data_IF_709809002953
#
_entry.id   IF_709809002953
#
_cell.length_a   1.000
_cell.length_b   1.000
_cell.length_c   1.000
_cell.angle_alpha   90.00
_cell.angle_beta   90.00
_cell.angle_gamma   90.00
#
_symmetry.space_group_name_H-M   'P 1'
#
loop_
_entity.id
_entity.type
_entity.pdbx_description
1 polymer ?
#
# COMPACT_ATOMS: atom_id res chain seq x y z
N UNK A 1 -8.52 10.66 28.84
CA UNK A 1 -7.70 11.89 28.91
C UNK A 1 -7.46 11.85 27.23
N UNK A 2 -7.64 12.70 26.49
CA UNK A 2 -7.43 12.89 25.17
C UNK A 2 -5.94 13.31 24.87
N UNK A 3 -5.30 12.53 25.09
CA UNK A 3 -3.60 12.70 24.32
C UNK A 3 -3.99 13.69 22.88
N UNK A 4 -3.60 14.38 22.78
CA UNK A 4 -3.30 15.05 21.39
C UNK A 4 -2.13 14.81 20.57
N UNK A 5 -2.48 14.04 19.56
CA UNK A 5 -1.50 13.63 18.92
C UNK A 5 -1.61 14.85 17.68
N UNK A 6 0.11 15.00 18.04
CA UNK A 6 0.92 16.23 17.02
C UNK A 6 1.00 15.61 15.44
N UNK A 7 0.91 16.43 14.72
CA UNK A 7 0.72 16.01 13.25
C UNK A 7 1.30 17.06 12.58
N UNK A 8 1.86 17.22 11.37
CA UNK A 8 2.47 18.70 10.46
C UNK A 8 2.49 18.03 9.00
N UNK A 9 1.84 18.43 8.31
CA UNK A 9 2.07 18.55 7.19
C UNK A 9 3.25 19.65 6.59
N UNK A 10 3.84 19.28 5.75
CA UNK A 10 4.80 20.01 4.74
C UNK A 10 4.87 19.45 3.50
N UNK A 11 4.79 20.29 2.79
CA UNK A 11 4.61 20.68 1.05
C UNK A 11 6.28 21.05 0.51
N UNK A 12 6.58 20.70 -0.61
CA UNK A 12 7.56 21.51 -0.88
C UNK A 12 7.32 21.71 -2.58
N UNK A 13 7.08 22.63 -3.30
CA UNK A 13 6.85 22.72 -4.80
C UNK A 13 8.20 23.80 -5.42
N UNK A 14 9.11 23.22 -6.07
CA UNK A 14 10.07 23.80 -7.29
C UNK A 14 10.53 22.87 -8.17
N UNK A 15 10.28 23.81 -9.88
CA UNK A 15 10.27 23.05 -10.80
C UNK A 15 9.16 21.81 -11.07
N UNK A 16 9.44 20.80 -11.62
CA UNK A 16 9.09 19.85 -11.58
C UNK A 16 9.01 18.86 -10.13
N UNK A 17 9.72 19.39 -9.28
CA UNK A 17 9.34 18.86 -7.94
C UNK A 17 7.91 19.26 -7.54
N UNK A 18 7.25 18.03 -6.75
CA UNK A 18 6.00 18.14 -6.04
C UNK A 18 5.99 17.38 -4.91
N UNK A 19 6.23 17.70 -4.20
CA UNK A 19 6.41 16.28 -3.18
C UNK A 19 5.52 17.09 -1.40
N UNK A 20 4.91 16.46 -0.85
CA UNK A 20 4.80 15.99 0.45
C UNK A 20 5.55 15.14 1.50
N UNK A 21 5.55 15.81 2.65
CA UNK A 21 5.94 15.16 3.63
C UNK A 21 4.71 15.57 5.13
N UNK A 22 4.81 14.51 5.64
CA UNK A 22 3.92 14.23 6.77
C UNK A 22 4.93 13.49 8.06
N UNK A 23 4.56 14.32 9.16
CA UNK A 23 5.31 13.85 10.55
C UNK A 23 4.17 13.28 11.70
N UNK A 24 3.83 13.04 12.22
CA UNK A 24 3.10 12.67 13.67
C UNK A 24 3.76 11.65 14.95
N UNK A 25 3.26 12.23 15.82
CA UNK A 25 3.13 11.48 17.11
C UNK A 25 2.31 10.71 17.57
N UNK A 26 2.36 9.36 17.42
CA UNK A 26 1.36 8.32 17.51
C UNK A 26 1.70 7.63 18.53
N UNK A 27 0.37 7.71 19.88
CA UNK A 27 0.96 6.57 21.12
C UNK A 27 0.82 5.41 20.86
N UNK A 28 1.51 4.69 21.25
CA UNK A 28 1.86 3.07 21.52
C UNK A 28 1.54 2.42 22.87
N UNK A 29 0.80 1.93 23.69
CA UNK A 29 1.15 1.25 24.70
C UNK A 29 1.06 2.77 25.67
N UNK A 30 2.33 2.58 26.53
CA UNK A 30 2.35 3.70 27.81
C UNK A 30 3.13 5.01 27.11
N UNK A 31 3.77 4.74 26.13
CA UNK A 31 5.08 5.37 24.84
C UNK A 31 4.36 6.04 24.07
N UNK A 32 5.31 6.48 23.10
CA UNK A 32 4.61 7.46 21.55
C UNK A 32 5.75 6.69 20.89
N UNK A 33 5.65 6.80 19.11
CA UNK A 33 6.32 6.78 18.01
C UNK A 33 6.66 7.90 17.21
N UNK A 34 7.99 8.75 17.12
CA UNK A 34 7.48 9.64 15.99
C UNK A 34 7.96 9.10 14.23
N UNK A 35 6.72 9.17 13.40
CA UNK A 35 6.36 8.91 12.40
C UNK A 35 6.08 9.74 11.28
N UNK A 36 6.66 8.97 10.23
CA UNK A 36 6.72 9.71 8.96
C UNK A 36 6.13 9.33 7.46
N UNK A 37 5.71 9.97 6.58
CA UNK A 37 5.51 9.85 5.45
C UNK A 37 5.71 10.56 4.40
N UNK A 38 6.38 10.46 2.78
CA UNK A 38 7.00 11.31 2.18
C UNK A 38 6.44 10.76 0.93
N UNK A 39 6.67 11.04 -0.04
CA UNK A 39 6.31 11.11 -1.53
C UNK A 39 6.27 12.29 -2.39
N UNK A 40 5.65 12.26 -3.89
CA UNK A 40 5.30 13.17 -4.53
C UNK A 40 3.73 13.20 -4.27
N UNK A 41 2.92 14.30 -4.10
CA UNK A 41 2.12 15.09 -3.74
C UNK A 41 0.91 14.12 -4.31
N UNK A 42 -0.37 13.80 -4.24
CA UNK A 42 -1.20 12.98 -4.83
C UNK A 42 -0.87 11.40 -5.18
N UNK A 43 0.65 10.96 -4.98
CA UNK A 43 0.67 9.69 -4.70
C UNK A 43 1.36 8.57 -3.91
N UNK A 44 0.61 7.26 -3.44
CA UNK A 44 1.02 6.55 -2.39
C UNK A 44 2.41 7.11 -1.87
N UNK A 45 2.41 7.43 -0.33
CA UNK A 45 3.50 8.32 0.69
C UNK A 45 4.24 6.91 0.76
N UNK A 46 5.43 7.26 1.04
CA UNK A 46 6.70 5.87 1.36
C UNK A 46 6.57 6.61 3.03
N UNK A 47 6.44 5.77 4.04
CA UNK A 47 5.93 5.71 5.13
C UNK A 47 7.14 5.02 6.17
N UNK A 48 7.59 5.51 7.20
CA UNK A 48 8.29 4.70 8.55
C UNK A 48 8.32 5.91 9.63
N UNK A 49 9.15 4.44 10.60
CA UNK A 49 9.52 5.83 12.37
C UNK A 49 10.47 6.23 12.33
N UNK A 50 10.81 6.93 13.16
CA UNK A 50 12.15 7.52 13.36
C UNK A 50 12.82 6.94 14.75
N UNK A 51 11.43 5.98 15.63
CA UNK A 51 11.74 5.68 16.98
C UNK A 51 11.35 3.96 16.62
N UNK A 52 12.42 3.04 16.66
CA UNK A 52 12.62 1.51 16.40
C UNK A 52 11.80 0.87 17.73
N UNK A 53 11.60 1.54 19.40
CA UNK A 53 10.92 1.39 20.30
C UNK A 53 10.29 2.48 20.95
N UNK A 54 8.72 2.43 21.46
CA UNK A 54 8.18 3.43 21.99
C UNK A 54 9.09 4.08 22.99
N UNK A 55 8.97 5.58 22.67
CA UNK A 55 9.64 6.39 23.73
C UNK A 55 8.73 7.67 24.04
N UNK A 56 9.40 8.63 25.91
CA UNK A 56 8.64 9.35 26.47
C UNK A 56 8.02 10.36 25.27
N UNK A 57 7.04 11.15 25.34
CA UNK A 57 6.71 12.03 25.28
C UNK A 57 7.32 13.15 24.87
N UNK A 58 8.52 13.22 25.80
CA UNK A 58 9.21 14.67 25.85
C UNK A 58 10.46 14.35 24.19
N UNK A 59 10.57 12.79 24.58
CA UNK A 59 11.58 12.39 23.20
C UNK A 59 10.96 12.36 22.21
N UNK A 60 9.52 11.97 22.17
CA UNK A 60 9.02 11.67 20.69
C UNK A 60 8.71 13.50 19.96
N UNK A 61 8.67 14.61 21.19
CA UNK A 61 8.23 15.51 20.96
C UNK A 61 9.32 16.34 19.93
N UNK A 62 10.91 15.81 21.11
CA UNK A 62 12.26 16.48 20.73
C UNK A 62 12.64 16.32 19.49
N UNK A 63 12.08 14.74 18.66
CA UNK A 63 12.46 13.76 17.59
C UNK A 63 11.33 14.64 16.61
N UNK A 64 9.97 15.18 17.07
CA UNK A 64 9.27 15.76 16.09
C UNK A 64 9.79 17.23 15.24
N UNK A 65 9.97 17.63 16.82
CA UNK A 65 10.57 19.37 16.00
C UNK A 65 11.68 18.87 15.15
N UNK A 66 12.51 18.12 15.49
CA UNK A 66 14.01 17.99 14.82
C UNK A 66 13.54 17.76 13.26
N UNK A 67 12.63 16.76 13.14
CA UNK A 67 12.62 17.07 11.99
C UNK A 67 11.43 17.68 10.65
N UNK A 68 10.52 18.24 11.61
CA UNK A 68 10.30 20.22 11.07
C UNK A 68 10.92 20.42 10.55
N UNK A 69 11.67 20.98 11.60
CA UNK A 69 12.70 22.20 11.32
C UNK A 69 13.48 21.95 10.47
N UNK A 70 14.06 20.45 9.92
CA UNK A 70 15.14 20.04 9.03
C UNK A 70 14.18 19.92 7.61
N UNK A 71 12.86 20.04 7.97
CA UNK A 71 12.63 19.69 6.56
C UNK A 71 12.25 21.04 6.39
N UNK A 72 11.70 21.93 6.95
CA UNK A 72 11.43 23.72 6.63
C UNK A 72 12.76 24.09 6.41
N UNK A 73 13.91 23.53 6.65
CA UNK A 73 14.91 24.14 6.53
C UNK A 73 15.89 23.55 4.97
N UNK A 74 15.15 22.51 4.24
CA UNK A 74 15.32 22.53 2.91
C UNK A 74 14.02 23.08 1.49
N UNK A 75 13.47 23.56 2.82
CA UNK A 75 12.32 24.51 1.56
C UNK A 75 10.70 23.98 1.60
N UNK A 76 11.02 22.88 2.47
CA UNK A 76 8.85 22.79 2.87
C UNK A 76 8.47 23.40 3.90
N UNK A 77 7.33 23.72 3.69
CA UNK A 77 6.25 24.94 4.40
C UNK A 77 4.98 23.80 4.69
N UNK A 78 4.64 24.50 5.67
CA UNK A 78 3.38 23.95 5.95
C UNK A 78 1.49 24.69 5.66
N UNK A 79 0.86 23.12 5.55
CA UNK A 79 -0.32 24.30 4.91
C UNK A 79 -1.39 24.24 6.12
N UNK A 80 -2.03 25.35 6.63
CA UNK A 80 -3.07 25.44 7.17
C UNK A 80 -4.23 24.62 7.33
N UNK A 81 -4.18 23.48 6.73
CA UNK A 81 -5.83 22.85 6.64
C UNK A 81 -6.01 21.45 6.17
N UNK A 82 -4.51 21.10 6.05
CA UNK A 82 -4.77 19.28 5.73
C UNK A 82 -4.63 18.63 7.07
N UNK A 83 -5.37 17.94 7.88
CA UNK A 83 -5.34 16.85 9.17
C UNK A 83 -5.37 15.62 8.49
N UNK A 84 -4.03 14.63 8.75
CA UNK A 84 -3.96 13.53 8.21
C UNK A 84 -4.89 12.14 8.69
N UNK A 85 -4.90 11.50 8.09
CA UNK A 85 -5.30 9.88 8.06
C UNK A 85 -4.45 9.42 8.86
N UNK A 86 -4.67 8.82 10.17
CA UNK A 86 -3.67 7.78 10.47
C UNK A 86 -2.71 6.73 10.30
N UNK A 87 -1.50 6.50 10.43
CA UNK A 87 -0.53 6.16 9.54
C UNK A 87 -0.04 4.78 10.09
N UNK A 88 -0.74 3.09 10.61
CA UNK A 88 -0.04 2.69 11.15
C UNK A 88 1.36 1.95 10.89
N UNK A 89 2.24 1.42 11.77
CA UNK A 89 3.26 1.08 11.72
C UNK A 89 3.33 -0.26 11.49
N UNK A 90 3.71 -1.53 11.20
CA UNK A 90 4.24 -2.46 11.31
C UNK A 90 5.31 -2.48 12.55
N UNK A 91 5.18 -3.19 13.57
CA UNK A 91 5.96 -3.51 14.42
C UNK A 91 7.37 -3.87 14.17
N UNK A 92 7.35 -4.57 12.92
CA UNK A 92 8.43 -5.79 12.37
C UNK A 92 8.77 -5.34 10.99
N UNK A 93 8.72 -3.38 10.97
CA UNK A 93 9.30 -2.89 9.97
C UNK A 93 10.80 -3.09 9.21
N UNK A 94 10.52 -3.67 7.93
CA UNK A 94 12.07 -3.81 7.33
C UNK A 94 12.46 -5.37 7.95
N UNK A 95 11.75 -6.31 8.39
CA UNK A 95 11.96 -7.82 8.73
C UNK A 95 11.32 -8.91 7.10
N UNK A 96 12.24 -9.65 6.75
CA UNK A 96 12.67 -10.43 5.91
C UNK A 96 11.33 -11.51 5.95
N UNK A 97 10.11 -11.50 5.34
CA UNK A 97 8.89 -12.34 5.35
C UNK A 97 9.56 -13.47 4.63
N UNK A 98 10.54 -14.05 4.07
CA UNK A 98 10.56 -14.97 3.15
C UNK A 98 9.33 -15.09 1.93
N UNK A 99 8.44 -14.16 2.11
CA UNK A 99 7.27 -14.47 0.43
C UNK A 99 8.46 -13.31 -0.22
N UNK A 100 8.07 -13.68 -1.71
CA UNK A 100 8.37 -12.83 -2.82
C UNK A 100 7.58 -12.52 -3.46
N UNK A 101 7.31 -11.51 -4.34
CA UNK A 101 6.66 -10.84 -5.51
C UNK A 101 7.01 -12.16 -6.62
N UNK A 102 6.27 -12.33 -7.33
CA UNK A 102 6.18 -12.54 -9.02
C UNK A 102 6.54 -11.62 -10.01
N UNK A 103 7.93 -11.62 -10.57
CA UNK A 103 8.15 -10.48 -11.03
C UNK A 103 7.77 -10.67 -12.90
N UNK A 104 6.78 -9.40 -13.30
CA UNK A 104 7.15 -9.59 -15.08
C UNK A 104 7.64 -9.94 -15.78
N UNK A 105 8.20 -10.57 -16.80
CA UNK A 105 8.93 -11.12 -17.86
C UNK A 105 8.20 -9.74 -18.69
N UNK A 106 9.85 -9.29 -19.71
CA UNK A 106 9.45 -8.27 -20.48
C UNK A 106 8.80 -9.26 -22.11
N UNK A 107 8.21 -8.99 -22.46
CA UNK A 107 7.22 -9.61 -23.71
C UNK A 107 7.82 -8.23 -24.73
N UNK A 108 8.74 -9.37 -25.90
CA UNK A 108 8.91 -8.96 -27.27
C UNK A 108 7.29 -8.32 -28.40
N UNK A 109 8.05 -7.47 -28.63
CA UNK A 109 6.94 -6.66 -29.47
C UNK A 109 6.17 -7.86 -30.58
N UNK A 110 7.09 -8.57 -31.21
CA UNK A 110 6.20 -9.83 -32.18
C UNK A 110 5.75 -10.91 -31.55
N UNK A 111 5.73 -11.11 -30.20
CA UNK A 111 4.89 -11.82 -29.21
C UNK A 111 3.60 -11.43 -28.91
N UNK A 112 3.42 -10.12 -28.82
CA UNK A 112 2.12 -9.24 -28.24
C UNK A 112 0.93 -9.26 -29.49
N UNK A 113 1.23 -9.81 -30.15
CA UNK A 113 -0.05 -9.97 -31.36
C UNK A 113 -0.04 -11.82 -30.97
N UNK A 114 0.36 -12.52 -30.74
CA UNK A 114 0.12 -13.91 -30.64
C UNK A 114 -0.27 -14.00 -28.95
N UNK A 115 0.04 -13.64 -27.73
CA UNK A 115 -0.29 -13.09 -26.01
C UNK A 115 -1.73 -12.87 -26.49
N UNK A 116 -1.86 -11.73 -27.20
CA UNK A 116 -3.06 -11.07 -26.70
C UNK A 116 -4.80 -11.97 -27.70
N UNK A 117 -4.14 -12.69 -28.87
CA UNK A 117 -5.41 -13.90 -29.38
C UNK A 117 -5.13 -15.35 -28.53
N UNK A 118 -4.06 -15.43 -27.72
CA UNK A 118 -3.98 -17.07 -26.66
C UNK A 118 -5.27 -17.01 -25.89
N UNK A 119 -6.13 -18.09 -25.72
CA UNK A 119 -7.05 -17.52 -24.91
C UNK A 119 -6.56 -18.42 -23.59
N UNK A 120 -5.36 -18.73 -23.16
CA UNK A 120 -4.31 -19.46 -21.80
C UNK A 120 -3.86 -18.00 -21.14
N UNK A 121 -3.93 -16.99 -22.14
CA UNK A 121 -3.53 -15.59 -21.46
C UNK A 121 -4.85 -14.67 -21.24
N UNK A 122 -4.83 -13.54 -19.93
CA UNK A 122 -5.45 -12.83 -20.23
C UNK A 122 -5.24 -11.10 -19.69
N UNK A 123 -5.90 -10.28 -19.62
CA UNK A 123 -4.99 -8.59 -19.83
C UNK A 123 -5.65 -8.45 -18.61
N UNK A 124 -4.49 -7.21 -18.21
CA UNK A 124 -5.15 -6.36 -16.33
C UNK A 124 -4.59 -5.11 -16.69
N UNK A 125 -5.22 -3.94 -16.54
CA UNK A 125 -4.62 -2.96 -16.40
C UNK A 125 -3.45 -2.87 -15.70
N UNK A 126 -2.30 -2.05 -16.05
CA UNK A 126 -1.19 -1.83 -15.29
C UNK A 126 -1.34 -0.71 -14.38
N UNK A 127 -1.64 -0.64 -12.97
CA UNK A 127 -1.38 0.40 -12.38
C UNK A 127 -0.12 0.65 -12.15
N UNK A 128 0.03 2.09 -12.02
CA UNK A 128 1.42 2.79 -11.37
C UNK A 128 1.51 3.23 -10.67
N UNK A 129 1.91 2.46 -9.25
CA UNK A 129 1.63 2.62 -7.95
C UNK A 129 3.27 2.26 -6.98
N UNK A 130 2.37 1.89 -6.01
CA UNK A 130 3.68 1.02 -5.04
C UNK A 130 3.24 -0.49 -4.65
N UNK A 131 3.64 -1.77 -5.29
CA UNK A 131 3.44 -2.88 -4.89
C UNK A 131 3.51 -3.17 -3.93
N UNK A 132 2.17 -3.52 -3.13
CA UNK A 132 2.20 -4.24 -1.63
C UNK A 132 1.54 -5.77 -1.88
N UNK A 133 1.96 -6.48 -1.10
CA UNK A 133 1.75 -8.01 -0.49
C UNK A 133 0.56 -7.74 0.89
N UNK A 134 -0.55 -8.17 1.04
CA UNK A 134 -0.98 -7.76 2.29
C UNK A 134 -1.36 -9.63 2.52
N UNK A 135 -0.53 -9.78 3.52
CA UNK A 135 -0.80 -11.18 4.26
C UNK A 135 -2.24 -10.98 5.50
N UNK A 136 -3.46 -11.15 6.22
CA UNK A 136 -4.26 -11.21 6.89
C UNK A 136 -3.97 -12.68 7.54
N UNK A 137 -3.82 -13.03 9.01
CA UNK A 137 -4.00 -14.32 9.96
C UNK A 137 -4.86 -14.05 10.60
N UNK A 138 -6.06 -14.46 11.12
CA UNK A 138 -6.94 -14.03 12.10
C UNK A 138 -6.74 -12.61 12.07
N UNK A 139 -6.37 -11.83 12.99
CA UNK A 139 -6.63 -10.33 13.29
C UNK A 139 -5.15 -10.08 12.64
N UNK A 140 -4.27 -10.70 12.85
CA UNK A 140 -2.95 -9.80 12.12
C UNK A 140 -2.68 -9.68 10.85
N UNK A 141 -2.45 -8.43 10.73
CA UNK A 141 -2.01 -7.80 8.48
C UNK A 141 -1.02 -7.26 8.43
N UNK A 142 -0.50 -7.81 7.83
CA UNK A 142 0.67 -7.68 7.54
C UNK A 142 0.98 -7.14 6.10
N UNK A 143 1.83 -5.77 5.73
CA UNK A 143 1.86 -5.84 4.42
C UNK A 143 3.43 -5.63 4.23
N UNK A 144 3.83 -6.27 2.93
CA UNK A 144 4.80 -6.68 1.96
C UNK A 144 5.26 -5.76 1.23
N UNK A 145 6.51 -5.25 0.94
CA UNK A 145 7.01 -4.29 0.09
C UNK A 145 7.50 -5.59 -1.65
N UNK A 146 8.00 -5.20 -2.60
CA UNK A 146 8.80 -5.93 -3.71
C UNK A 146 10.14 -6.48 -2.76
N UNK A 147 10.36 -6.24 -2.38
CA UNK A 147 11.66 -6.77 -1.35
C UNK A 147 11.14 -7.67 -0.67
N UNK A 148 10.41 -8.14 -0.62
CA UNK A 148 9.69 -8.87 0.57
C UNK A 148 10.22 -8.68 2.21
N UNK A 149 10.02 -7.28 2.51
CA UNK A 149 10.27 -6.79 3.49
C UNK A 149 8.51 -6.50 4.22
N UNK A 150 8.91 -6.41 5.28
CA UNK A 150 7.20 -5.88 6.60
C UNK A 150 7.57 -4.27 6.30
N UNK A 151 6.57 -4.24 5.63
CA UNK A 151 6.05 -2.41 5.73
C UNK A 151 5.05 -2.18 6.56
N UNK A 152 4.85 -0.95 6.53
CA UNK A 152 3.32 -0.09 7.33
C UNK A 152 1.87 -0.40 5.82
N UNK A 153 0.74 -0.49 6.01
CA UNK A 153 -0.21 -0.16 5.12
C UNK A 153 -0.76 0.82 5.63
N UNK A 154 -1.43 1.92 4.79
CA UNK A 154 -2.19 2.77 4.80
C UNK A 154 -3.90 2.35 5.63
N UNK A 155 -4.00 2.89 6.62
CA UNK A 155 -5.18 2.74 7.77
C UNK A 155 -6.15 2.32 6.85
N UNK A 156 -7.16 3.20 5.76
CA UNK A 156 -7.83 2.52 5.30
C UNK A 156 -7.98 1.37 4.31
N UNK A 157 -6.90 0.86 3.39
CA UNK A 157 -6.70 -0.49 3.16
C UNK A 157 -6.24 -1.08 4.13
N UNK A 158 -6.12 -1.06 5.28
CA UNK A 158 -5.98 -2.28 6.64
C UNK A 158 -7.31 -2.31 7.42
N UNK A 159 -8.19 -1.23 7.24
CA UNK A 159 -9.25 -1.12 7.99
C UNK A 159 -10.53 -2.06 6.65
N UNK A 160 -9.91 -2.23 5.47
CA UNK A 160 -10.64 -2.98 4.16
C UNK A 160 -10.21 -4.38 4.66
N UNK A 161 -8.93 -4.44 4.61
CA UNK A 161 -8.86 -6.08 5.13
C UNK A 161 -8.56 -6.47 6.15
N UNK A 162 -9.21 -5.60 6.92
CA UNK A 162 -9.45 -6.38 8.58
C UNK A 162 -11.00 -7.32 8.26
N UNK A 163 -12.03 -6.33 7.26
CA UNK A 163 -13.30 -6.86 7.03
C UNK A 163 -13.64 -8.34 6.43
N UNK A 164 -12.12 -8.76 5.52
CA UNK A 164 -12.31 -9.65 5.40
C UNK A 164 -12.48 -11.04 6.11
N UNK A 165 -13.45 -11.65 6.02
CA UNK A 165 -13.65 -13.27 6.59
C UNK A 165 -13.25 -14.25 7.04
N UNK A 166 -11.96 -13.90 6.02
CA UNK A 166 -11.11 -15.33 5.56
C UNK A 166 -9.36 -15.19 5.92
N UNK A 167 -8.45 -15.95 6.01
CA UNK A 167 -7.27 -15.28 6.19
C UNK A 167 -6.51 -15.75 4.41
N UNK A 168 -6.07 -14.58 4.41
CA UNK A 168 -5.26 -14.08 2.77
C UNK A 168 -4.10 -13.91 2.79
N UNK A 169 -3.48 -14.41 1.24
CA UNK A 169 -2.24 -13.72 0.71
C UNK A 169 -2.70 -12.88 -0.39
N UNK A 170 -2.48 -11.57 -0.36
CA UNK A 170 -3.46 -10.59 -1.44
C UNK A 170 -1.90 -10.04 -2.23
N UNK A 171 -2.01 -9.97 -3.68
CA UNK A 171 -1.05 -9.27 -4.21
C UNK A 171 -1.47 -8.26 -4.99
N UNK A 172 -1.19 -6.76 -4.89
CA UNK A 172 -1.49 -5.79 -5.31
C UNK A 172 -0.38 -4.24 -5.53
N UNK A 173 -1.02 -3.87 -6.20
CA UNK A 173 -0.57 -2.60 -6.24
C UNK A 173 -1.23 -0.98 -5.71
N UNK A 174 -0.62 -0.54 -4.66
CA UNK A 174 -1.51 1.16 -3.80
C UNK A 174 -1.12 2.23 -4.61
N UNK A 175 -2.28 3.13 -4.93
CA UNK A 175 -2.25 3.96 -5.62
C UNK A 175 -3.04 5.02 -4.75
N UNK A 176 -2.40 6.03 -4.65
CA UNK A 176 -3.06 6.91 -3.42
C UNK A 176 -3.69 5.80 -2.09
N UNK A 177 -4.65 6.07 -1.73
CA UNK A 177 -5.52 5.49 -1.09
C UNK A 177 -5.73 3.80 -1.45
N UNK A 178 -6.14 3.72 -2.55
CA UNK A 178 -6.64 2.75 -2.99
C UNK A 178 -5.62 1.26 -3.03
N UNK A 179 -5.70 -0.19 -2.78
CA UNK A 179 -5.49 -1.25 -3.22
C UNK A 179 -6.26 -1.87 -4.10
N UNK A 180 -5.37 -2.00 -5.51
CA UNK A 180 -5.42 -2.83 -6.62
C UNK A 180 -5.05 -4.20 -6.78
N UNK A 181 -6.02 -5.02 -5.77
CA UNK A 181 -5.25 -6.49 -6.31
C UNK A 181 -5.30 -7.22 -7.49
N UNK A 182 -4.45 -7.70 -8.18
CA UNK A 182 -4.18 -8.46 -9.18
C UNK A 182 -3.88 -10.24 -8.72
N UNK A 183 -3.67 -9.97 -8.01
CA UNK A 183 -3.44 -11.75 -7.56
C UNK A 183 -4.20 -12.23 -5.69
N UNK A 184 -4.28 -13.33 -5.75
CA UNK A 184 -4.60 -14.51 -4.30
C UNK A 184 -3.58 -15.38 -4.48
N UNK A 185 -2.76 -15.22 -3.90
CA UNK A 185 -1.41 -16.74 -3.53
C UNK A 185 -1.82 -17.39 -2.05
N UNK A 186 -2.38 -16.90 -1.42
CA UNK A 186 -3.20 -17.66 -0.24
C UNK A 186 -4.96 -17.67 0.27
N UNK A 187 -5.62 -18.77 0.30
CA UNK A 187 -6.97 -18.34 0.66
C UNK A 187 -7.60 -19.66 1.81
N UNK A 188 -8.07 -19.14 2.65
CA UNK A 188 -8.37 -19.88 4.22
C UNK A 188 -7.24 -20.51 4.71
N UNK A 189 -5.89 -19.67 4.67
CA UNK A 189 -4.70 -20.12 5.47
C UNK A 189 -3.77 -21.16 4.45
N UNK A 190 -4.69 -21.41 3.31
CA UNK A 190 -3.97 -22.46 2.20
C UNK A 190 -3.22 -21.93 1.11
N UNK A 191 -2.25 -22.28 0.97
CA UNK A 191 -1.42 -21.70 -0.63
C UNK A 191 -2.02 -22.61 -1.98
N UNK A 192 -2.71 -21.39 -2.65
CA UNK A 192 -3.06 -21.79 -3.90
C UNK A 192 -2.45 -21.30 -5.14
N UNK A 193 -1.10 -21.31 -5.21
CA UNK A 193 -0.10 -20.80 -6.17
C UNK A 193 -0.29 -21.65 -7.58
N UNK A 194 -0.68 -23.21 -6.60
CA UNK A 194 -0.42 -24.41 -8.12
C UNK A 194 -1.72 -24.22 -8.71
N UNK A 195 -2.36 -23.42 -8.47
CA UNK A 195 -3.67 -23.20 -9.46
C UNK A 195 -3.86 -22.45 -10.20
N UNK A 196 -4.57 -22.89 -11.49
CA UNK A 196 -4.08 -21.32 -12.74
C UNK A 196 -5.17 -20.09 -12.08
N UNK A 197 -4.31 -19.40 -12.99
CA UNK A 197 -4.82 -17.77 -12.65
C UNK A 197 -5.73 -17.30 -12.12
N UNK A 198 -6.89 -17.70 -13.81
CA UNK A 198 -8.25 -17.61 -13.39
C UNK A 198 -8.98 -17.83 -12.53
N UNK A 199 -8.54 -19.01 -11.66
CA UNK A 199 -8.95 -19.55 -10.24
C UNK A 199 -8.44 -18.86 -9.01
N UNK A 200 -7.69 -18.08 -9.52
CA UNK A 200 -6.89 -17.35 -8.36
C UNK A 200 -7.78 -15.77 -8.42
N UNK A 201 -7.97 -15.65 -9.45
CA UNK A 201 -9.15 -14.13 -9.91
C UNK A 201 -10.36 -14.25 -9.28
N UNK A 202 -10.86 -15.62 -9.56
CA UNK A 202 -12.46 -15.85 -9.30
C UNK A 202 -12.59 -15.69 -7.82
N UNK A 203 -11.07 -16.29 -7.41
CA UNK A 203 -11.16 -16.13 -5.64
C UNK A 203 -11.27 -14.91 -5.25
N UNK A 204 -10.44 -13.85 -6.01
CA UNK A 204 -10.46 -12.68 -5.76
C UNK A 204 -11.72 -11.75 -5.74
N UNK A 205 -12.41 -12.26 -7.02
CA UNK A 205 -13.91 -11.53 -7.37
C UNK A 205 -14.68 -11.74 -6.45
N UNK A 206 -14.70 -13.32 -5.77
CA UNK A 206 -15.82 -13.70 -4.40
C UNK A 206 -15.38 -13.39 -3.34
N UNK A 207 -14.05 -13.08 -3.14
CA UNK A 207 -13.78 -12.64 -1.58
C UNK A 207 -14.14 -11.22 -1.69
N UNK A 208 -13.80 -10.23 -2.60
CA UNK A 208 -13.63 -8.91 -2.61
C UNK A 208 -14.86 -8.13 -2.66
N UNK A 209 -15.52 -7.05 -1.67
CA UNK A 209 -16.93 -6.63 -1.92
C UNK A 209 -16.61 -6.00 -3.39
N UNK A 210 -17.61 -5.36 -3.98
CA UNK A 210 -17.93 -4.44 -4.78
C UNK A 210 -18.32 -3.37 -4.60
N UNK A 211 -17.37 -2.34 -5.09
CA UNK A 211 -16.82 -1.11 -4.41
C UNK A 211 -16.60 -0.73 -3.26
N UNK A 212 -15.71 -1.35 -2.59
CA UNK A 212 -14.88 -0.87 -1.96
C UNK A 212 -13.66 0.06 -2.13
N UNK A 213 -14.17 1.39 -1.93
CA UNK A 213 -13.18 2.43 -2.48
C UNK A 213 -11.83 2.43 -2.60
N UNK A 214 -11.16 1.63 -1.05
CA UNK A 214 -10.01 1.26 -0.53
C UNK A 214 -9.72 0.12 -1.33
N UNK A 215 -10.60 -1.05 -1.64
CA UNK A 215 -9.75 -2.57 -1.79
C UNK A 215 -10.30 -3.13 -3.04
N UNK A 216 -10.07 -2.64 -4.53
CA UNK A 216 -10.63 -3.34 -5.61
C UNK A 216 -10.08 -4.35 -6.11
N UNK A 217 -10.23 -5.22 -6.82
CA UNK A 217 -9.49 -5.68 -7.62
C UNK A 217 -9.80 -5.60 -9.42
N UNK A 218 -8.33 -6.13 -9.74
CA UNK A 218 -7.72 -5.18 -11.27
C UNK A 218 -8.78 -5.61 -12.01
N UNK A 219 -9.33 -4.83 -12.95
CA UNK A 219 -10.17 -5.41 -14.34
C UNK A 219 -9.45 -6.21 -14.92
N UNK A 220 -10.13 -7.11 -15.51
CA UNK A 220 -9.39 -8.51 -16.08
C UNK A 220 -10.04 -8.43 -17.62
N UNK A 221 -9.58 -8.54 -18.46
CA UNK A 221 -10.16 -8.79 -19.71
C UNK A 221 -9.95 -10.59 -20.08
N UNK A 222 -10.13 -11.46 -20.46
CA UNK A 222 -10.48 -12.65 -20.59
C UNK A 222 -10.67 -13.47 -21.97
N UNK A 223 -11.18 -12.28 -22.79
CA UNK A 223 -11.77 -12.36 -24.39
C UNK A 223 -10.94 -10.97 -25.08
N UNK A 224 -11.29 -11.23 -26.64
CA UNK A 224 -10.97 -10.05 -27.60
C UNK A 224 -12.23 -9.18 -27.73
N UNK A 225 -13.25 -9.51 -27.16
CA UNK A 225 -14.48 -8.24 -27.21
C UNK A 225 -13.99 -6.90 -25.99
N UNK A 226 -13.52 -7.21 -25.22
CA UNK A 226 -13.21 -6.44 -23.89
C UNK A 226 -12.65 -5.37 -24.42
N UNK A 227 -11.65 -5.55 -25.78
CA UNK A 227 -11.10 -4.21 -26.44
C UNK A 227 -11.95 -3.75 -26.71
N UNK A 228 -13.13 -3.52 -27.16
CA UNK A 228 -14.19 -3.10 -28.15
C UNK A 228 -14.76 -2.15 -27.08
N UNK A 229 -15.23 -2.56 -26.27
CA UNK A 229 -16.22 -1.90 -25.34
C UNK A 229 -15.43 -0.70 -23.84
N UNK A 230 -13.63 -0.63 -23.85
CA UNK A 230 -13.52 0.03 -23.14
C UNK A 230 -12.97 0.98 -23.00
N UNK A 231 -13.16 1.92 -24.55
CA UNK A 231 -12.75 3.23 -24.77
C UNK A 231 -13.96 4.17 -25.31
N UNK A 232 -15.07 4.12 -24.22
CA UNK A 232 -15.69 5.17 -24.35
C UNK A 232 -16.65 5.91 -22.65
#
# INVERSE_FOLDING_TARGET
>A
MNTNITSTFLYFREGNSDKEYHVAIEPEGNGYHVTYAYGRRGNTLTTGSKTRQSVTLAEATTIYDKLVRQKMAKGYRTEDNQKPGPITHARDAGEDTGIRCQLLSSVDENQVSHLLTDKRYCLQEKHDGRRLMIRKTGNQITGINRRGLVVSIPNTIRQAVDKLPVDVLLDGEVVGETYHVFDLLELKGHDIRHKGYLSRHAGIVALLPPNDGSLLWVTTAMDSEWCACGLR
#
